data_IF_115852623594
#
_entry.id   IF_115852623594
#
_cell.length_a   1.000
_cell.length_b   1.000
_cell.length_c   1.000
_cell.angle_alpha   90.00
_cell.angle_beta   90.00
_cell.angle_gamma   90.00
#
_symmetry.space_group_name_H-M   'P 1'
#
loop_
_entity.id
_entity.type
_entity.pdbx_description
1 polymer ?
#
# COMPACT_ATOMS: atom_id res chain seq x y z
N UNK A 1 -20.21 14.04 6.98
CA UNK A 1 -20.19 12.87 8.27
C UNK A 1 -18.46 12.67 7.74
N UNK A 2 -17.85 12.94 9.20
CA UNK A 2 -16.37 12.23 9.54
C UNK A 2 -16.89 11.14 10.08
N UNK A 3 -16.01 9.55 10.00
CA UNK A 3 -16.20 8.37 10.17
C UNK A 3 -15.20 8.67 11.07
N UNK A 4 -15.77 8.50 12.85
CA UNK A 4 -15.18 7.95 14.34
C UNK A 4 -13.55 7.21 13.41
N UNK A 5 -12.35 8.19 14.17
CA UNK A 5 -11.28 7.34 13.87
C UNK A 5 -11.38 6.24 15.28
N UNK A 6 -10.64 5.07 15.02
CA UNK A 6 -11.05 4.32 15.49
C UNK A 6 -9.80 4.55 16.54
N UNK A 7 -10.08 3.67 17.67
CA UNK A 7 -8.49 3.80 18.49
C UNK A 7 -7.63 3.46 17.54
N UNK A 8 -6.14 4.55 17.87
CA UNK A 8 -5.07 3.96 17.52
C UNK A 8 -4.29 2.71 17.78
N UNK A 9 -4.03 1.48 17.09
CA UNK A 9 -3.34 0.66 17.29
C UNK A 9 -2.28 0.71 18.08
N UNK A 10 -1.91 0.76 18.79
CA UNK A 10 -0.20 0.17 19.39
C UNK A 10 0.00 -0.28 18.27
N UNK A 11 1.74 -0.24 17.77
CA UNK A 11 2.38 -0.91 17.40
C UNK A 11 2.51 -2.38 17.44
N UNK A 12 2.23 -3.26 16.10
CA UNK A 12 2.23 -4.63 16.35
C UNK A 12 3.17 -5.49 16.57
N UNK A 13 3.50 -6.13 17.59
CA UNK A 13 4.75 -6.74 18.39
C UNK A 13 5.35 -7.44 17.26
N UNK A 14 4.45 -8.09 16.90
CA UNK A 14 5.44 -8.88 15.86
C UNK A 14 6.22 -7.84 14.84
N UNK A 15 5.60 -7.17 13.70
CA UNK A 15 6.26 -5.90 13.58
C UNK A 15 7.66 -5.73 13.87
N UNK A 16 7.71 -5.34 15.17
CA UNK A 16 8.59 -4.56 15.89
C UNK A 16 9.67 -5.70 16.34
N UNK A 17 8.76 -7.08 16.91
CA UNK A 17 10.36 -8.08 16.74
C UNK A 17 11.16 -8.22 15.25
N UNK A 18 10.34 -8.32 14.24
CA UNK A 18 10.75 -8.51 12.91
C UNK A 18 12.05 -7.37 12.50
N UNK A 19 11.44 -6.43 12.87
CA UNK A 19 12.17 -4.95 12.62
C UNK A 19 13.42 -4.85 13.55
N UNK A 20 13.30 -5.46 14.84
CA UNK A 20 15.00 -5.38 15.56
C UNK A 20 15.45 -6.50 15.35
N UNK A 21 15.14 -7.61 15.08
CA UNK A 21 15.95 -8.58 14.00
C UNK A 21 16.34 -8.07 12.69
N UNK A 22 15.92 -7.22 11.84
CA UNK A 22 16.70 -7.12 10.94
C UNK A 22 15.61 -7.29 9.67
N UNK A 23 15.02 -8.25 10.10
CA UNK A 23 13.95 -8.95 8.78
C UNK A 23 12.77 -7.75 7.95
N UNK A 24 12.73 -6.92 8.82
CA UNK A 24 11.95 -6.08 8.13
C UNK A 24 13.14 -4.75 8.16
N UNK A 25 13.20 -4.01 7.14
CA UNK A 25 13.58 -2.51 7.06
C UNK A 25 13.10 -1.29 6.47
N UNK A 26 11.97 -0.73 7.11
CA UNK A 26 10.66 0.33 6.31
C UNK A 26 11.42 1.12 6.14
N UNK A 27 13.14 1.74 6.05
CA UNK A 27 13.41 3.29 5.84
C UNK A 27 13.32 3.25 4.03
N UNK A 28 13.50 2.36 3.86
CA UNK A 28 13.08 2.60 1.91
C UNK A 28 11.80 1.74 1.61
N UNK A 29 10.26 2.04 1.81
CA UNK A 29 9.10 1.46 1.40
C UNK A 29 8.63 1.74 0.21
N UNK A 30 7.95 0.17 -0.66
CA UNK A 30 7.24 0.76 -1.88
C UNK A 30 6.04 0.96 -1.80
N UNK A 31 5.28 1.10 -2.34
CA UNK A 31 3.55 1.25 -2.41
C UNK A 31 2.90 1.96 -3.87
N UNK A 32 2.31 0.71 -3.80
CA UNK A 32 1.07 0.33 -5.06
C UNK A 32 0.18 -0.47 -4.90
N UNK A 33 -0.74 -0.49 -6.01
CA UNK A 33 -2.32 -0.76 -5.66
C UNK A 33 -2.56 -2.02 -6.69
N UNK A 34 -3.17 -2.73 -6.71
CA UNK A 34 -3.95 -3.87 -7.45
C UNK A 34 -5.35 -3.98 -7.35
N UNK A 35 -6.20 -4.08 -8.48
CA UNK A 35 -7.12 -4.62 -8.68
C UNK A 35 -7.41 -5.65 -8.75
N UNK A 36 -9.00 -6.28 -7.75
CA UNK A 36 -9.73 -7.59 -7.52
C UNK A 36 -10.95 -7.20 -8.32
N UNK A 37 -11.64 -7.90 -9.21
CA UNK A 37 -12.87 -8.04 -9.18
C UNK A 37 -13.58 -8.54 -8.56
N UNK A 38 -15.31 -7.82 -8.32
CA UNK A 38 -15.93 -8.41 -7.43
C UNK A 38 -17.13 -8.18 -7.80
N UNK A 39 -17.22 -9.52 -8.30
CA UNK A 39 -18.22 -10.42 -8.71
C UNK A 39 -20.04 -10.20 -8.49
N UNK A 40 -20.08 -10.55 -6.96
CA UNK A 40 -21.02 -10.12 -6.60
C UNK A 40 -21.27 -9.24 -5.79
N UNK A 41 -20.51 -8.04 -6.02
CA UNK A 41 -21.20 -6.80 -5.56
C UNK A 41 -20.72 -6.47 -4.37
N UNK A 42 -21.00 -5.48 -3.48
CA UNK A 42 -21.15 -5.30 -2.13
C UNK A 42 -20.54 -3.89 -1.22
N UNK A 43 -20.10 -3.54 -0.14
CA UNK A 43 -19.93 -2.46 0.03
C UNK A 43 -18.19 -2.09 -0.45
N UNK A 44 -17.89 -1.02 -0.60
CA UNK A 44 -16.79 0.24 -1.42
C UNK A 44 -16.22 -1.22 -2.54
N UNK A 45 -17.04 -1.40 -3.32
CA UNK A 45 -17.26 -1.51 -4.80
C UNK A 45 -17.29 -0.74 -5.43
N UNK A 46 -16.14 -0.16 -6.41
CA UNK A 46 -15.86 0.55 -7.37
C UNK A 46 -16.28 0.03 -9.13
N UNK A 47 -16.41 1.04 -9.77
CA UNK A 47 -16.82 0.93 -11.43
C UNK A 47 -15.70 1.36 -12.29
N UNK A 48 -14.50 0.83 -12.54
CA UNK A 48 -13.73 1.15 -13.59
C UNK A 48 -14.10 0.70 -14.91
N UNK A 49 -12.65 0.92 -16.01
CA UNK A 49 -12.57 0.23 -17.11
C UNK A 49 -12.67 -1.35 -17.46
N UNK A 50 -12.42 -2.16 -16.32
CA UNK A 50 -12.25 -3.18 -15.85
C UNK A 50 -13.00 -3.85 -14.88
N UNK A 51 -14.18 -3.05 -15.41
CA UNK A 51 -15.76 -3.57 -14.67
C UNK A 51 -15.81 -3.16 -13.26
N UNK A 52 -16.62 -4.06 -11.82
CA UNK A 52 -16.99 -3.66 -10.93
C UNK A 52 -15.38 -4.24 -10.14
N UNK A 53 -14.84 -3.47 -9.12
CA UNK A 53 -14.14 -4.09 -8.19
C UNK A 53 -13.38 -3.78 -7.01
N UNK A 54 -12.77 -4.16 -6.19
CA UNK A 54 -12.11 -3.32 -5.21
C UNK A 54 -10.38 -2.97 -5.45
N UNK A 55 -9.70 -2.21 -4.90
CA UNK A 55 -8.61 -1.94 -4.85
C UNK A 55 -8.10 -2.16 -3.74
N UNK A 56 -6.80 -2.69 -4.19
CA UNK A 56 -5.97 -3.30 -2.70
C UNK A 56 -4.72 -2.64 -2.75
N UNK A 57 -4.29 -1.69 -1.93
CA UNK A 57 -3.36 -0.89 -1.77
C UNK A 57 -2.29 -1.73 -0.76
N UNK A 58 -0.89 -1.61 -0.96
CA UNK A 58 -0.18 -2.40 -0.57
C UNK A 58 1.37 -0.94 0.13
N UNK A 59 1.49 -0.82 1.22
CA UNK A 59 2.89 -0.99 1.62
C UNK A 59 4.20 -1.80 1.75
N UNK A 60 5.05 -2.52 0.71
CA UNK A 60 6.12 -3.22 1.48
C UNK A 60 7.19 -2.29 1.60
N UNK A 61 7.96 -3.27 2.78
CA UNK A 61 9.51 -2.88 3.21
C UNK A 61 10.36 -3.19 2.09
N UNK A 62 12.02 -2.94 1.91
CA UNK A 62 13.07 -3.17 1.23
C UNK A 62 13.29 -4.65 0.57
N UNK A 63 12.44 -5.47 1.46
CA UNK A 63 12.58 -7.04 0.93
C UNK A 63 11.27 -7.77 0.74
N UNK A 64 10.50 -6.39 0.42
CA UNK A 64 8.96 -6.98 -0.10
C UNK A 64 8.34 -7.39 0.83
N UNK A 65 8.25 -7.31 2.08
CA UNK A 65 7.75 -7.53 3.24
C UNK A 65 6.14 -6.57 3.35
N UNK A 66 5.12 -7.20 3.83
CA UNK A 66 3.82 -5.90 3.94
C UNK A 66 4.12 -4.95 5.15
N UNK A 67 4.22 -4.44 4.79
CA UNK A 67 3.83 -3.14 6.21
C UNK A 67 2.40 -2.79 6.73
N UNK A 68 2.05 -2.66 5.28
CA UNK A 68 0.74 -1.98 5.51
C UNK A 68 -0.27 -2.42 4.15
N UNK A 69 -1.58 -2.82 4.20
CA UNK A 69 -2.34 -3.50 3.51
C UNK A 69 -3.79 -2.67 3.75
N UNK A 70 -4.62 -2.00 2.91
CA UNK A 70 -5.71 -1.94 2.67
C UNK A 70 -6.60 -1.80 1.38
N UNK A 71 -8.18 -1.82 1.65
CA UNK A 71 -8.75 -2.37 0.30
C UNK A 71 -10.07 -1.07 0.54
N UNK A 72 -9.98 -0.60 -0.81
CA UNK A 72 -10.93 0.72 -1.26
C UNK A 72 -11.50 -0.01 -2.61
N UNK A 73 -12.72 0.97 -2.61
CA UNK A 73 -13.46 1.03 -4.33
C UNK A 73 -12.85 1.19 -5.60
N UNK A 74 -12.50 0.38 -6.52
CA UNK A 74 -11.58 0.64 -7.34
C UNK A 74 -11.58 2.13 -8.28
N UNK A 75 -12.47 2.33 -8.15
CA UNK A 75 -12.57 4.00 -8.98
C UNK A 75 -11.94 5.25 -7.92
N UNK A 76 -11.59 5.06 -6.42
CA UNK A 76 -10.37 5.56 -5.87
C UNK A 76 -9.39 6.13 -6.38
N UNK A 77 -8.57 7.69 -7.00
CA UNK A 77 -7.18 7.84 -7.10
C UNK A 77 -6.40 7.20 -6.02
N UNK A 78 -5.49 6.91 -6.62
CA UNK A 78 -4.14 6.17 -5.58
C UNK A 78 -3.54 7.86 -4.55
N UNK A 79 -3.62 8.64 -5.14
CA UNK A 79 -3.12 9.66 -4.23
C UNK A 79 -3.83 10.39 -2.92
N UNK A 80 -5.28 9.75 -3.09
CA UNK A 80 -5.89 9.98 -2.16
C UNK A 80 -5.89 8.81 -1.05
N UNK A 81 -5.47 8.11 -1.34
CA UNK A 81 -5.31 6.91 -0.34
C UNK A 81 -4.49 6.37 0.49
N UNK A 82 -3.04 7.21 0.49
CA UNK A 82 -1.73 6.86 0.57
C UNK A 82 -2.09 7.25 2.12
N UNK A 83 -2.57 8.20 3.12
CA UNK A 83 -2.78 9.26 4.15
C UNK A 83 -4.02 8.15 4.55
N UNK A 84 -4.39 6.96 4.03
CA UNK A 84 -5.27 5.95 4.95
C UNK A 84 -4.51 4.98 4.70
N UNK A 85 -3.72 4.28 4.31
CA UNK A 85 -2.92 3.37 4.21
C UNK A 85 -1.88 3.77 5.22
N UNK A 86 -1.48 4.44 6.05
CA UNK A 86 -0.31 4.61 7.55
C UNK A 86 -1.55 4.27 8.93
N UNK A 87 -3.01 4.51 8.32
CA UNK A 87 -3.60 3.75 9.83
C UNK A 87 -3.75 2.26 9.69
N UNK A 88 -3.40 1.72 8.91
CA UNK A 88 -3.16 -0.15 8.84
C UNK A 88 -1.60 0.01 8.82
N UNK A 89 -0.47 0.70 9.27
CA UNK A 89 1.02 0.43 8.61
C UNK A 89 1.09 -0.43 10.43
N UNK A 90 1.95 -1.14 10.11
CA UNK A 90 2.12 -2.27 11.26
C UNK A 90 2.98 -2.01 12.27
N UNK A 91 3.90 -0.94 11.67
CA UNK A 91 5.50 -0.13 12.97
C UNK A 91 5.00 1.02 13.10
N UNK A 92 5.22 1.27 14.13
CA UNK A 92 5.33 2.66 14.77
C UNK A 92 5.98 3.95 14.11
N UNK A 93 7.22 3.31 13.40
CA UNK A 93 8.07 4.28 12.61
C UNK A 93 7.69 4.20 11.28
N UNK A 94 7.33 5.40 10.98
CA UNK A 94 7.00 5.16 9.40
C UNK A 94 8.27 5.52 8.29
N UNK A 95 8.69 4.97 7.06
CA UNK A 95 9.35 5.34 6.53
C UNK A 95 9.99 6.81 6.24
N UNK A 96 11.36 6.44 5.98
CA UNK A 96 12.28 7.55 5.11
C UNK A 96 11.71 7.85 4.12
N UNK A 97 11.79 6.96 3.30
CA UNK A 97 11.13 6.93 1.39
C UNK A 97 10.07 5.64 1.15
N UNK A 98 9.03 6.77 0.94
CA UNK A 98 8.45 5.98 0.05
C UNK A 98 8.26 5.88 -1.54
N UNK A 99 8.24 4.99 -2.05
CA UNK A 99 8.72 4.78 -3.73
C UNK A 99 7.19 4.19 -4.41
N UNK A 100 6.63 4.94 -4.89
CA UNK A 100 5.90 4.66 -5.87
C UNK A 100 5.65 4.84 -7.20
N UNK A 101 4.83 4.48 -8.20
CA UNK A 101 4.94 4.90 -9.75
C UNK A 101 4.09 6.35 -10.00
N UNK A 102 4.24 7.05 -10.97
CA UNK A 102 3.62 7.60 -11.63
C UNK A 102 1.90 8.70 -10.96
N UNK A 103 1.85 7.76 -10.61
CA UNK A 103 0.03 7.64 -10.21
C UNK A 103 0.04 8.49 -9.05
N UNK A 104 1.56 8.57 -8.17
CA UNK A 104 1.83 9.22 -6.54
C UNK A 104 2.58 10.32 -7.28
N UNK A 105 2.54 10.96 -8.21
CA UNK A 105 3.07 12.63 -8.45
C UNK A 105 2.08 13.32 -8.36
N UNK A 106 2.54 14.06 -7.08
CA UNK A 106 1.60 14.96 -6.58
C UNK A 106 1.79 15.92 -5.70
N UNK A 107 2.01 17.21 -6.06
CA UNK A 107 2.82 18.10 -4.74
C UNK A 107 2.15 18.22 -3.67
N UNK A 108 0.55 18.41 -3.59
CA UNK A 108 0.13 17.92 -2.72
C UNK A 108 0.08 17.01 -1.49
N UNK A 109 0.55 15.75 -2.06
CA UNK A 109 0.90 14.43 -1.61
C UNK A 109 2.39 14.56 -0.83
N UNK A 110 3.00 14.89 -1.61
CA UNK A 110 4.48 15.34 -1.16
C UNK A 110 4.74 16.46 -0.06
N UNK A 111 4.02 17.38 0.12
CA UNK A 111 3.90 18.32 0.96
C UNK A 111 3.68 17.32 2.65
N UNK A 112 2.21 17.15 2.21
CA UNK A 112 1.52 16.27 3.00
C UNK A 112 2.41 15.17 3.72
N UNK A 113 3.09 14.38 3.12
CA UNK A 113 4.33 13.57 3.61
C UNK A 113 5.20 14.00 3.85
N UNK A 114 5.79 15.27 3.61
CA UNK A 114 6.95 15.58 4.71
C UNK A 114 6.67 16.33 6.14
N UNK A 115 5.60 16.69 6.00
CA UNK A 115 4.93 16.87 7.49
C UNK A 115 5.17 15.94 8.56
N UNK A 116 4.46 14.64 7.84
CA UNK A 116 5.29 13.81 8.44
C UNK A 116 6.33 12.75 8.57
N UNK A 117 7.61 13.29 8.24
CA UNK A 117 8.79 12.80 7.65
C UNK A 117 9.24 11.80 6.59
N UNK A 118 7.95 11.88 5.89
CA UNK A 118 8.11 10.69 4.90
C UNK A 118 8.46 11.93 3.31
N UNK A 119 9.56 10.90 2.68
CA UNK A 119 9.71 11.68 1.34
C UNK A 119 9.41 10.86 0.25
N UNK A 120 8.32 11.26 -0.55
CA UNK A 120 7.65 10.52 -1.30
C UNK A 120 8.79 10.31 -2.44
N UNK A 121 9.02 9.32 -3.18
CA UNK A 121 9.88 9.16 -4.59
C UNK A 121 8.45 8.45 -5.71
N UNK A 122 8.23 9.50 -6.23
CA UNK A 122 7.39 8.83 -7.85
C UNK A 122 7.97 9.62 -8.83
N UNK A 123 8.12 9.00 -10.98
CA UNK A 123 8.57 9.61 -11.64
C UNK A 123 7.50 10.74 -11.85
N UNK A 124 7.95 11.91 -12.39
CA UNK A 124 7.07 12.54 -12.85
C UNK A 124 5.76 12.07 -14.13
N UNK A 125 4.85 12.66 -14.02
CA UNK A 125 3.86 12.09 -14.76
C UNK A 125 4.94 13.12 -16.65
N UNK A 126 4.15 12.32 -17.14
CA UNK A 126 4.79 12.67 -18.82
C UNK A 126 4.19 14.03 -19.23
N UNK A 127 2.88 14.58 -18.54
CA UNK A 127 2.02 15.68 -18.25
C UNK A 127 2.60 17.06 -17.91
N UNK A 128 3.66 16.48 -16.97
CA UNK A 128 4.29 17.51 -15.93
C UNK A 128 4.83 18.83 -16.93
N UNK A 129 5.05 19.83 -16.80
CA UNK A 129 5.59 21.03 -17.72
C UNK A 129 7.12 21.11 -16.46
N UNK A 130 6.65 21.04 -15.32
CA UNK A 130 8.42 21.44 -14.73
C UNK A 130 8.95 20.25 -13.85
N UNK A 131 10.18 19.87 -14.20
CA UNK A 131 10.51 18.52 -14.06
C UNK A 131 11.73 19.31 -13.00
N UNK A 132 11.23 18.99 -11.93
CA UNK A 132 12.53 19.23 -10.40
C UNK A 132 13.21 18.12 -9.58
N UNK A 133 13.06 16.46 -10.31
CA UNK A 133 13.43 15.95 -9.64
C UNK A 133 14.87 15.55 -10.12
N UNK A 134 15.85 15.39 -8.75
CA UNK A 134 16.75 14.42 -9.02
C UNK A 134 16.85 13.32 -9.28
N UNK A 135 17.70 12.95 -10.28
CA UNK A 135 18.08 11.75 -11.05
C UNK A 135 18.61 10.47 -9.56
N UNK A 136 18.95 11.10 -8.91
CA UNK A 136 19.38 9.81 -7.70
C UNK A 136 18.59 9.45 -7.19
N UNK A 137 17.16 10.38 -6.62
CA UNK A 137 16.36 9.94 -6.07
C UNK A 137 15.63 9.04 -6.76
N UNK A 138 15.68 8.84 -8.01
CA UNK A 138 14.62 7.85 -9.13
C UNK A 138 15.52 6.77 -9.30
N UNK A 139 16.89 6.44 -8.53
CA UNK A 139 17.64 5.49 -9.07
C UNK A 139 17.17 4.27 -8.06
N UNK A 140 16.47 4.25 -6.69
CA UNK A 140 15.22 3.62 -6.07
C UNK A 140 14.33 3.21 -6.38
N UNK A 141 13.60 3.85 -7.32
CA UNK A 141 12.61 3.51 -8.39
C UNK A 141 12.70 2.17 -9.11
N UNK A 142 13.62 1.76 -9.61
CA UNK A 142 14.22 0.46 -10.02
C UNK A 142 14.00 -0.74 -9.43
N UNK A 143 13.40 -0.82 -7.76
CA UNK A 143 13.21 -1.57 -7.01
C UNK A 143 12.12 -2.02 -6.92
N UNK A 144 11.10 -1.34 -7.35
CA UNK A 144 9.88 -1.09 -7.33
C UNK A 144 8.97 -2.87 -7.53
N UNK A 145 10.10 -3.38 -8.27
CA UNK A 145 9.49 -4.70 -8.75
C UNK A 145 9.21 -5.38 -7.37
N UNK A 146 9.76 -5.21 -6.44
CA UNK A 146 9.31 -5.48 -4.91
C UNK A 146 8.14 -5.77 -4.24
N UNK A 147 7.00 -4.92 -5.01
CA UNK A 147 5.91 -4.54 -4.05
C UNK A 147 5.23 -4.95 -5.11
N UNK A 148 5.46 -5.50 -7.08
CA UNK A 148 5.38 -6.16 -7.62
C UNK A 148 5.10 -7.67 -7.71
N UNK A 149 6.35 -8.16 -7.08
CA UNK A 149 6.51 -9.33 -6.32
C UNK A 149 5.65 -9.91 -5.39
N UNK A 150 5.38 -8.72 -4.39
CA UNK A 150 4.49 -9.14 -3.49
C UNK A 150 2.81 -9.28 -3.64
N UNK A 151 2.11 -8.11 -4.73
CA UNK A 151 0.67 -8.50 -5.42
C UNK A 151 0.91 -9.91 -6.42
N UNK A 152 2.19 -10.48 -6.75
CA UNK A 152 2.24 -11.71 -7.51
C UNK A 152 2.01 -12.91 -6.50
N UNK A 153 2.64 -12.68 -4.94
CA UNK A 153 2.67 -13.61 -4.02
C UNK A 153 1.50 -13.96 -3.43
N UNK A 154 0.19 -12.47 -3.37
CA UNK A 154 -1.05 -12.36 -2.93
C UNK A 154 -1.93 -13.12 -4.19
N UNK A 155 -1.56 -12.98 -5.53
CA UNK A 155 -2.51 -13.59 -6.28
C UNK A 155 -2.15 -15.24 -6.19
N UNK A 156 -1.04 -15.75 -6.07
CA UNK A 156 -1.34 -17.01 -5.54
C UNK A 156 -2.35 -17.92 -4.44
N UNK A 157 -2.78 -16.98 -3.46
CA UNK A 157 -4.11 -16.76 -2.92
C UNK A 157 -5.83 -16.96 -3.68
N UNK A 158 -5.73 -17.85 -4.35
CA UNK A 158 -6.75 -17.96 -5.22
C UNK A 158 -8.13 -17.02 -4.79
N UNK A 159 -8.12 -16.86 -3.11
CA UNK A 159 -9.38 -15.80 -2.59
C UNK A 159 -9.17 -14.58 -2.66
N UNK A 160 -8.02 -13.82 -3.23
CA UNK A 160 -8.03 -13.00 -3.13
C UNK A 160 -8.06 -11.96 -5.46
N UNK A 161 -8.23 -13.35 -5.53
CA UNK A 161 -7.80 -12.91 -7.34
C UNK A 161 -9.78 -12.12 -7.35
N UNK A 162 -10.52 -12.76 -6.68
CA UNK A 162 -12.23 -12.12 -6.51
C UNK A 162 -12.40 -12.34 -6.03
N UNK A 163 -13.32 -10.68 -5.65
CA UNK A 163 -13.98 -10.48 -4.26
C UNK A 163 -15.21 -11.17 -3.96
N UNK A 164 -15.64 -12.17 -2.95
CA UNK A 164 -17.15 -12.45 -3.11
C UNK A 164 -18.05 -11.44 -2.08
N UNK A 165 -16.99 -11.52 -1.13
CA UNK A 165 -17.19 -10.61 0.31
C UNK A 165 -18.80 -9.70 -0.24
N UNK A 166 -19.63 -9.43 0.34
CA UNK A 166 -20.51 -8.43 0.59
C UNK A 166 -19.78 -7.28 0.97
N UNK A 167 -19.41 -7.48 3.06
CA UNK A 167 -18.67 -6.85 3.07
C UNK A 167 -17.25 -6.61 3.25
N UNK A 168 -16.99 -4.91 3.05
CA UNK A 168 -15.77 -4.82 3.00
C UNK A 168 -14.13 -5.08 4.10
N UNK A 169 -14.69 -5.53 5.01
CA UNK A 169 -13.72 -6.03 6.24
C UNK A 169 -13.58 -7.46 6.06
N UNK A 170 -14.50 -8.50 5.54
CA UNK A 170 -14.32 -8.98 5.40
C UNK A 170 -13.00 -10.17 4.15
N UNK A 171 -13.07 -9.11 3.45
CA UNK A 171 -12.40 -9.05 2.30
C UNK A 171 -10.91 -8.94 2.16
N UNK A 172 -10.93 -7.87 3.00
CA UNK A 172 -9.77 -6.96 4.18
C UNK A 172 -8.85 -8.33 5.20
N UNK A 173 -9.55 -8.76 6.14
CA UNK A 173 -9.69 -10.06 6.40
C UNK A 173 -8.54 -11.20 6.19
N UNK A 174 -9.19 -11.20 4.51
CA UNK A 174 -8.51 -12.27 3.79
C UNK A 174 -7.15 -12.24 3.34
N UNK A 175 -7.11 -10.69 3.08
CA UNK A 175 -5.82 -10.20 2.41
C UNK A 175 -4.81 -10.23 3.82
N UNK A 176 -5.54 -9.19 5.06
CA UNK A 176 -4.34 -9.44 6.11
C UNK A 176 -3.84 -10.85 6.23
N UNK A 177 -5.09 -12.17 6.57
CA UNK A 177 -4.07 -12.94 6.58
C UNK A 177 -3.64 -14.01 5.80
N UNK A 178 -3.78 -13.24 4.46
CA UNK A 178 -2.61 -13.30 3.60
C UNK A 178 -1.04 -12.96 3.68
N UNK A 179 -0.77 -11.61 3.81
CA UNK A 179 0.09 -10.86 4.64
C UNK A 179 0.69 -11.89 5.69
N UNK A 180 0.29 -12.08 6.99
CA UNK A 180 0.81 -12.74 8.17
C UNK A 180 1.01 -14.42 7.77
N UNK A 181 1.10 -14.62 6.65
CA UNK A 181 1.22 -16.05 6.14
C UNK A 181 2.66 -15.86 5.43
N UNK A 182 2.98 -14.77 5.04
CA UNK A 182 4.36 -14.40 4.85
C UNK A 182 5.08 -13.86 5.36
N UNK A 183 4.69 -13.39 6.34
CA UNK A 183 5.33 -12.99 7.62
C UNK A 183 5.86 -13.81 8.60
N UNK A 184 5.06 -14.87 8.97
CA UNK A 184 5.33 -16.26 9.56
C UNK A 184 6.19 -16.84 9.15
N UNK A 185 6.89 -16.60 7.83
CA UNK A 185 7.86 -17.67 7.11
C UNK A 185 9.36 -16.95 7.27
N UNK A 186 9.14 -15.61 7.43
CA UNK A 186 10.66 -15.56 8.07
C UNK A 186 11.09 -15.48 9.60
N UNK A 187 9.82 -16.30 10.76
CA UNK A 187 10.36 -16.82 11.15
C UNK A 187 11.20 -18.48 11.07
#
# INVERSE_FOLDING_TARGET
>A
MVSPRGPARGADPVGNTLRDEGTIDERESFIDATFAAAKGGGEAVGLTKRGKGVKILAIVDRHGLPLSVSTHAANHHEVTLVQLSFDFYMLEAKPEHLIGDRAYDSDGLDDDLKQNGVNMIAPHRSTRKLKTQDGRHLRRYERRWLVERFFAWLQWKRRLLIRWEYYATNFLGFVQLACITMLLKQF
#
